data_IF_737179756372
#
_entry.id   IF_737179756372
#
_cell.length_a   1.000
_cell.length_b   1.000
_cell.length_c   1.000
_cell.angle_alpha   90.00
_cell.angle_beta   90.00
_cell.angle_gamma   90.00
#
_symmetry.space_group_name_H-M   'P 1'
#
loop_
_entity.id
_entity.type
_entity.pdbx_description
1 polymer ?
#
# COMPACT_ATOMS: atom_id res chain seq x y z
N UNK A 1 -2.59 -5.67 -31.42
CA UNK A 1 -2.27 -7.28 -31.40
C UNK A 1 -3.36 -7.51 -30.66
N UNK A 2 -4.60 -8.34 -31.23
CA UNK A 2 -5.57 -8.83 -30.24
C UNK A 2 -5.46 -10.38 -29.44
N UNK A 3 -4.53 -10.34 -28.57
CA UNK A 3 -4.48 -11.40 -27.55
C UNK A 3 -5.25 -11.77 -26.48
N UNK A 4 -5.92 -13.42 -26.71
CA UNK A 4 -6.32 -13.82 -25.71
C UNK A 4 -6.06 -13.89 -25.38
N UNK A 5 -6.97 -13.38 -23.64
CA UNK A 5 -6.29 -14.09 -21.82
C UNK A 5 -6.71 -14.98 -21.85
N UNK A 6 -6.29 -15.79 -20.96
CA UNK A 6 -6.77 -17.11 -20.19
C UNK A 6 -6.10 -17.68 -18.95
N UNK A 7 -7.25 -17.70 -18.20
CA UNK A 7 -7.48 -17.78 -16.65
C UNK A 7 -6.85 -19.41 -16.36
N UNK A 8 -6.14 -19.46 -15.76
CA UNK A 8 -5.64 -20.69 -15.07
C UNK A 8 -5.03 -21.12 -13.70
N UNK A 9 -6.07 -21.84 -13.24
CA UNK A 9 -5.69 -22.43 -12.06
C UNK A 9 -4.16 -23.36 -12.04
N UNK A 10 -3.53 -23.18 -10.87
CA UNK A 10 -2.81 -24.20 -10.52
C UNK A 10 -3.37 -24.91 -8.97
N UNK A 11 -3.31 -25.91 -8.77
CA UNK A 11 -3.93 -26.58 -7.70
C UNK A 11 -2.42 -27.08 -7.24
N UNK A 12 -1.74 -26.81 -6.08
CA UNK A 12 -1.00 -27.82 -5.09
C UNK A 12 -1.99 -28.95 -4.46
N UNK A 13 -1.17 -30.07 -4.06
CA UNK A 13 -1.37 -31.14 -3.06
C UNK A 13 -1.62 -30.41 -1.60
N UNK A 14 -3.27 -30.73 -1.36
CA UNK A 14 -3.64 -29.88 -0.13
C UNK A 14 -3.12 -30.56 1.49
N UNK A 15 -2.57 -31.81 1.23
CA UNK A 15 -1.27 -31.89 2.30
C UNK A 15 0.11 -31.58 2.23
N UNK A 16 0.00 -30.97 1.55
CA UNK A 16 1.68 -30.28 1.38
C UNK A 16 1.44 -28.97 2.72
N UNK A 17 2.22 -28.90 3.41
CA UNK A 17 2.56 -27.62 4.47
C UNK A 17 2.82 -26.70 4.15
N UNK A 18 2.23 -25.22 4.86
CA UNK A 18 2.03 -24.00 3.78
C UNK A 18 3.26 -23.36 3.33
N UNK A 19 4.30 -23.70 4.41
CA UNK A 19 6.10 -23.28 4.47
C UNK A 19 6.26 -24.38 3.32
N UNK A 20 5.71 -25.22 2.77
CA UNK A 20 6.62 -26.02 2.00
C UNK A 20 5.84 -25.48 0.52
N UNK A 21 4.89 -24.71 0.45
CA UNK A 21 4.23 -23.95 -1.06
C UNK A 21 4.70 -23.06 -1.68
N UNK A 22 5.55 -23.37 -2.99
CA UNK A 22 5.85 -22.19 -3.36
C UNK A 22 5.08 -20.49 -3.82
N UNK A 23 6.60 -19.69 -3.14
CA UNK A 23 5.44 -18.72 -3.31
C UNK A 23 5.22 -18.69 -5.18
N UNK A 24 4.07 -17.17 -4.98
CA UNK A 24 3.39 -16.86 -6.19
C UNK A 24 4.60 -16.37 -7.02
N UNK A 25 5.61 -16.03 -7.11
CA UNK A 25 6.85 -15.41 -7.69
C UNK A 25 6.94 -16.47 -8.32
N UNK A 26 7.68 -17.57 -7.51
CA UNK A 26 8.25 -18.48 -8.12
C UNK A 26 7.61 -19.17 -9.14
N UNK A 27 6.23 -19.61 -8.83
CA UNK A 27 4.81 -19.92 -9.53
C UNK A 27 4.87 -19.38 -10.92
N UNK A 28 4.83 -17.72 -11.00
CA UNK A 28 5.07 -16.90 -12.39
C UNK A 28 6.43 -17.16 -12.91
N UNK A 29 7.53 -16.98 -12.57
CA UNK A 29 8.13 -17.32 -13.10
C UNK A 29 9.02 -18.58 -13.52
N UNK A 30 8.31 -20.23 -13.01
CA UNK A 30 8.42 -20.85 -13.21
C UNK A 30 7.66 -21.14 -14.49
N UNK A 31 6.63 -20.40 -15.08
CA UNK A 31 5.74 -20.84 -16.12
C UNK A 31 6.13 -19.79 -17.04
N UNK A 32 6.74 -18.54 -17.31
CA UNK A 32 7.14 -17.97 -17.64
C UNK A 32 8.59 -18.46 -18.58
N UNK A 33 9.31 -18.86 -17.90
CA UNK A 33 10.73 -20.26 -18.04
C UNK A 33 9.77 -20.99 -19.15
N UNK A 34 9.13 -21.95 -18.18
CA UNK A 34 8.43 -22.72 -19.30
C UNK A 34 7.41 -22.48 -20.86
N UNK A 35 7.24 -21.32 -20.81
CA UNK A 35 6.70 -20.85 -22.24
C UNK A 35 7.98 -20.15 -23.07
N UNK A 36 9.35 -20.26 -22.40
CA UNK A 36 10.32 -19.97 -22.98
C UNK A 36 11.35 -21.11 -23.82
N UNK A 37 11.10 -21.92 -22.75
CA UNK A 37 11.84 -23.53 -23.40
C UNK A 37 10.96 -24.08 -24.09
N UNK A 38 9.44 -24.24 -24.09
CA UNK A 38 8.51 -25.23 -24.90
C UNK A 38 8.24 -24.82 -25.94
N UNK A 39 8.02 -25.83 -26.75
CA UNK A 39 7.20 -25.42 -28.10
C UNK A 39 5.96 -25.91 -27.67
N UNK A 40 4.79 -24.98 -27.78
CA UNK A 40 3.35 -25.28 -28.01
C UNK A 40 3.04 -24.89 -28.96
N UNK A 41 1.55 -25.51 -29.36
CA UNK A 41 0.59 -25.68 -30.38
C UNK A 41 0.19 -24.65 -30.34
N UNK A 42 0.19 -23.40 -29.41
CA UNK A 42 -0.42 -22.14 -29.19
C UNK A 42 0.85 -21.36 -29.08
N UNK A 43 0.59 -20.14 -29.90
CA UNK A 43 1.66 -18.98 -29.00
C UNK A 43 1.53 -18.00 -27.67
N UNK A 44 2.32 -18.81 -26.65
CA UNK A 44 2.10 -17.79 -25.66
C UNK A 44 3.54 -16.48 -25.91
N UNK A 45 3.04 -15.12 -24.88
CA UNK A 45 3.95 -14.49 -24.63
C UNK A 45 4.95 -14.18 -23.35
N UNK A 46 5.95 -14.50 -23.43
CA UNK A 46 7.11 -15.19 -22.27
C UNK A 46 6.95 -14.13 -20.98
N UNK A 47 6.46 -12.62 -21.36
CA UNK A 47 6.46 -11.85 -20.38
C UNK A 47 4.47 -11.42 -19.61
N UNK A 48 3.73 -12.29 -20.04
CA UNK A 48 2.30 -11.89 -20.13
C UNK A 48 2.28 -12.71 -19.18
N UNK A 49 2.24 -13.48 -18.30
CA UNK A 49 2.10 -14.77 -17.33
C UNK A 49 1.82 -13.61 -15.90
N UNK A 50 0.41 -13.72 -15.40
CA UNK A 50 0.73 -12.90 -14.17
C UNK A 50 0.08 -13.21 -13.30
N UNK A 51 0.04 -13.23 -12.02
CA UNK A 51 -1.03 -14.01 -10.94
C UNK A 51 -2.98 -12.95 -11.02
N UNK A 52 -3.73 -13.86 -10.93
CA UNK A 52 -4.74 -13.15 -10.84
C UNK A 52 -5.26 -12.78 -9.65
N UNK A 53 -4.59 -12.90 -8.18
CA UNK A 53 -4.75 -12.31 -7.05
C UNK A 53 -4.45 -10.57 -7.11
N UNK A 54 -2.99 -10.87 -8.05
CA UNK A 54 -2.53 -9.27 -7.56
C UNK A 54 -2.93 -8.33 -8.79
N UNK A 55 -4.17 -9.23 -10.24
CA UNK A 55 -4.51 -7.91 -11.18
C UNK A 55 -5.29 -7.02 -10.40
N UNK A 56 -6.51 -8.38 -9.66
CA UNK A 56 -7.57 -7.81 -9.01
C UNK A 56 -7.04 -6.93 -7.98
N UNK A 57 -6.56 -7.22 -7.05
CA UNK A 57 -5.83 -6.15 -5.98
C UNK A 57 -5.57 -4.51 -6.32
N UNK A 58 -4.51 -5.49 -7.48
CA UNK A 58 -4.11 -3.63 -8.16
C UNK A 58 -5.01 -3.07 -8.87
N UNK A 59 -5.77 -3.52 -9.14
CA UNK A 59 -7.28 -2.86 -9.66
C UNK A 59 -7.87 -2.24 -8.47
N UNK A 60 -8.26 -2.98 -7.74
CA UNK A 60 -9.12 -2.03 -6.04
C UNK A 60 -8.53 -1.32 -6.18
N UNK A 61 -6.87 -1.33 -5.63
CA UNK A 61 -6.13 0.19 -4.98
C UNK A 61 -6.07 1.08 -6.08
N UNK A 62 -5.65 0.57 -7.15
CA UNK A 62 -5.66 2.06 -8.15
C UNK A 62 -6.93 2.75 -8.71
N UNK A 63 -8.22 1.97 -8.39
CA UNK A 63 -9.79 2.52 -8.97
C UNK A 63 -10.00 3.23 -7.52
N UNK A 64 -9.50 2.88 -6.70
CA UNK A 64 -9.95 3.83 -5.35
C UNK A 64 -8.97 4.99 -4.85
N UNK A 65 -7.64 4.27 -5.04
CA UNK A 65 -6.59 5.60 -4.61
C UNK A 65 -6.30 6.42 -5.35
N UNK A 66 -6.02 6.23 -6.59
CA UNK A 66 -5.24 7.05 -7.72
C UNK A 66 -6.24 8.36 -7.69
N UNK A 67 -7.98 8.22 -7.31
CA UNK A 67 -8.17 9.06 -8.05
C UNK A 67 -8.03 10.31 -6.93
N UNK A 68 -8.08 9.83 -5.01
CA UNK A 68 -7.52 10.55 -4.48
C UNK A 68 -6.26 11.58 -4.79
N UNK A 69 -5.34 10.93 -4.86
CA UNK A 69 -3.75 11.24 -5.48
C UNK A 69 -3.81 12.17 -6.98
N UNK A 70 -4.40 11.72 -7.02
CA UNK A 70 -5.24 12.88 -8.40
C UNK A 70 -5.85 14.56 -8.14
N UNK A 71 -6.50 14.30 -7.26
CA UNK A 71 -7.23 15.41 -7.02
C UNK A 71 -6.17 16.44 -5.87
N UNK A 72 -5.34 15.86 -5.12
CA UNK A 72 -4.19 16.26 -4.02
C UNK A 72 -3.39 16.94 -5.18
N UNK A 73 -2.96 16.21 -6.04
CA UNK A 73 -2.02 16.16 -6.24
C UNK A 73 -1.99 16.45 -8.17
N UNK A 74 -1.85 17.58 -8.67
CA UNK A 74 -1.89 18.14 -10.05
C UNK A 74 -0.17 17.66 -10.81
N UNK A 75 0.44 17.73 -9.65
CA UNK A 75 1.72 16.90 -10.08
C UNK A 75 1.60 15.48 -10.60
N UNK A 76 1.12 14.82 -10.18
CA UNK A 76 1.07 13.28 -10.30
C UNK A 76 1.32 12.79 -11.90
N UNK A 77 1.77 11.93 -12.14
CA UNK A 77 2.09 11.23 -13.42
C UNK A 77 1.87 10.18 -13.22
N UNK A 78 2.10 9.29 -12.74
CA UNK A 78 1.69 7.48 -12.56
C UNK A 78 1.15 7.56 -10.84
N UNK A 79 0.57 6.25 -11.10
CA UNK A 79 0.18 5.65 -9.82
C UNK A 79 0.49 4.23 -10.27
N UNK A 80 1.36 3.27 -9.74
CA UNK A 80 1.14 2.23 -10.10
C UNK A 80 1.71 0.88 -8.72
N UNK A 81 1.09 -0.10 -8.62
CA UNK A 81 1.31 -0.79 -7.79
C UNK A 81 1.90 -2.05 -8.21
N UNK A 82 2.97 -1.76 -7.53
CA UNK A 82 4.17 -2.86 -7.66
C UNK A 82 4.29 -4.16 -6.96
N UNK A 83 3.88 -4.15 -5.82
CA UNK A 83 3.71 -5.58 -5.00
C UNK A 83 3.09 -5.58 -3.86
N UNK A 84 2.31 -7.35 -3.08
CA UNK A 84 2.18 -7.73 -2.12
C UNK A 84 2.79 -8.60 -1.51
N UNK A 85 3.36 -8.73 -0.87
CA UNK A 85 3.64 -9.98 0.53
C UNK A 85 2.24 -11.01 0.13
N UNK A 86 2.61 -12.15 0.72
CA UNK A 86 1.39 -13.64 0.36
C UNK A 86 0.67 -13.40 1.99
N UNK A 87 -0.91 -13.70 1.28
CA UNK A 87 -1.75 -12.93 2.17
C UNK A 87 -2.38 -11.50 2.44
N UNK A 88 -1.61 -10.86 1.78
CA UNK A 88 -2.05 -9.52 1.47
C UNK A 88 -2.03 -8.83 2.61
N UNK A 89 -1.65 -8.56 3.21
CA UNK A 89 -1.28 -6.96 4.37
C UNK A 89 -0.55 -6.13 3.62
N UNK A 90 0.67 -6.40 2.81
CA UNK A 90 1.32 -5.07 2.91
C UNK A 90 1.10 -4.62 1.41
N UNK A 91 1.06 -3.66 0.91
CA UNK A 91 0.76 -2.86 -0.10
C UNK A 91 2.06 -1.91 -0.67
N UNK A 92 2.39 -2.31 -2.06
CA UNK A 92 3.47 -1.50 -2.51
C UNK A 92 3.05 -0.55 -3.84
N UNK A 93 2.92 0.55 -3.63
CA UNK A 93 2.52 1.57 -4.63
C UNK A 93 3.85 2.16 -4.65
N UNK A 94 4.07 2.58 -6.12
CA UNK A 94 5.13 3.44 -6.74
C UNK A 94 4.40 5.03 -7.34
N UNK A 95 4.60 5.87 -7.02
CA UNK A 95 4.16 7.04 -6.95
C UNK A 95 5.21 8.51 -7.92
N UNK A 96 4.76 8.85 -9.28
CA UNK A 96 5.82 9.30 -10.03
C UNK A 96 5.00 11.03 -9.93
N UNK A 97 6.15 11.96 -9.95
CA UNK A 97 5.69 13.42 -9.46
C UNK A 97 6.57 14.36 -11.16
N UNK A 98 5.90 15.17 -10.95
CA UNK A 98 6.77 16.22 -11.75
C UNK A 98 7.75 16.91 -11.07
N UNK A 99 9.04 16.96 -11.90
CA UNK A 99 10.03 17.28 -10.79
C UNK A 99 9.89 18.85 -10.25
N UNK A 100 8.99 19.73 -11.02
CA UNK A 100 8.60 20.91 -10.26
C UNK A 100 8.02 20.95 -9.22
N UNK A 101 7.32 19.72 -8.80
CA UNK A 101 5.91 20.00 -7.72
C UNK A 101 5.83 18.75 -6.91
N UNK A 102 7.35 18.07 -6.28
CA UNK A 102 6.94 16.96 -5.53
C UNK A 102 6.62 17.09 -4.13
N UNK A 103 5.26 16.72 -3.99
CA UNK A 103 4.30 16.60 -2.49
C UNK A 103 5.76 16.31 -1.80
N UNK A 104 5.88 16.26 -0.55
CA UNK A 104 6.56 15.52 0.79
C UNK A 104 6.00 14.45 1.24
N UNK A 105 6.79 13.82 1.79
CA UNK A 105 6.22 11.87 2.30
C UNK A 105 5.04 12.23 3.22
N UNK A 106 5.04 13.34 4.04
CA UNK A 106 3.91 13.67 4.66
C UNK A 106 2.75 13.92 4.48
N UNK A 107 2.61 15.11 3.05
CA UNK A 107 1.35 15.05 2.00
C UNK A 107 0.85 14.05 1.66
N UNK A 108 1.60 12.94 1.47
CA UNK A 108 1.33 12.13 0.78
C UNK A 108 0.62 10.99 1.23
N UNK A 109 1.37 10.69 2.97
CA UNK A 109 0.73 9.82 3.59
C UNK A 109 -1.08 10.22 4.10
N UNK A 110 -0.95 11.90 4.17
CA UNK A 110 -2.00 12.45 4.48
C UNK A 110 -3.07 12.27 3.76
N UNK A 111 -2.78 11.88 2.17
CA UNK A 111 -4.00 11.80 1.76
C UNK A 111 -4.17 9.97 1.52
N UNK A 112 -3.61 9.04 2.49
CA UNK A 112 -4.14 7.72 2.96
C UNK A 112 -4.68 7.63 4.40
N UNK A 113 -4.37 8.40 5.25
CA UNK A 113 -4.73 8.71 6.35
C UNK A 113 -6.41 9.69 6.48
N UNK A 114 -6.67 10.55 5.39
CA UNK A 114 -7.69 10.28 4.99
C UNK A 114 -9.03 10.04 3.99
N UNK A 115 -7.75 8.75 3.29
CA UNK A 115 -8.88 8.02 2.20
C UNK A 115 -9.16 6.95 3.73
N UNK A 116 -8.37 6.71 4.92
CA UNK A 116 -8.72 5.70 5.82
C UNK A 116 -10.17 5.46 6.40
N UNK A 117 -10.70 6.54 6.47
CA UNK A 117 -11.83 6.88 6.77
C UNK A 117 -13.49 6.87 6.06
N UNK A 118 -12.68 7.01 4.43
CA UNK A 118 -13.96 7.29 3.43
C UNK A 118 -13.73 5.78 2.55
N UNK A 119 -12.92 5.38 2.51
CA UNK A 119 -12.84 3.77 1.47
C UNK A 119 -13.18 3.03 2.44
N UNK A 120 -14.66 2.19 2.09
CA UNK A 120 -15.00 0.91 1.99
C UNK A 120 -14.70 -0.15 1.91
N UNK A 121 -13.90 -0.23 0.52
CA UNK A 121 -13.27 -1.37 -0.06
C UNK A 121 -12.66 -2.13 0.28
N UNK A 122 -12.04 -1.43 1.25
CA UNK A 122 -10.45 -2.18 1.85
C UNK A 122 -10.15 -1.53 3.15
N UNK A 123 -9.91 -1.73 4.40
CA UNK A 123 -9.20 -0.90 5.24
C UNK A 123 -7.47 -0.88 5.10
N UNK A 124 -7.35 0.63 5.45
CA UNK A 124 -6.34 1.27 5.64
C UNK A 124 -6.01 1.42 6.92
N UNK A 125 -4.96 0.44 7.71
CA UNK A 125 -4.36 0.58 8.79
C UNK A 125 -2.99 1.90 8.77
N UNK A 126 -3.39 2.83 9.24
CA UNK A 126 -2.88 4.29 9.48
C UNK A 126 -1.84 4.41 10.33
N UNK A 127 -1.59 2.91 10.90
CA UNK A 127 -0.24 2.91 11.64
C UNK A 127 1.00 2.31 11.08
N UNK A 128 0.84 1.89 9.78
CA UNK A 128 1.06 1.04 9.17
C UNK A 128 1.65 1.65 7.41
N UNK A 129 1.67 3.15 7.41
CA UNK A 129 1.81 3.88 6.55
C UNK A 129 3.14 4.12 6.47
N UNK A 130 3.80 3.83 5.27
CA UNK A 130 4.95 4.26 4.59
C UNK A 130 5.56 4.47 3.55
N UNK A 131 6.29 5.94 3.45
CA UNK A 131 6.81 6.71 2.25
C UNK A 131 8.07 6.60 2.12
N UNK A 132 8.85 5.85 0.98
CA UNK A 132 9.49 5.97 0.71
C UNK A 132 10.89 4.89 2.07
N UNK A 133 10.22 4.08 2.55
CA UNK A 133 10.83 3.47 3.84
C UNK A 133 10.33 4.33 5.28
N UNK A 134 9.98 5.17 5.49
CA UNK A 134 10.05 6.01 6.52
C UNK A 134 8.33 5.49 7.07
N UNK A 135 8.62 5.23 8.43
CA UNK A 135 6.83 4.93 9.14
C UNK A 135 6.62 6.50 8.88
N UNK A 136 5.26 6.89 8.60
CA UNK A 136 4.59 8.20 8.56
C UNK A 136 3.82 7.72 10.12
N UNK A 137 4.22 8.06 11.16
CA UNK A 137 3.44 7.70 12.07
C UNK A 137 2.33 8.40 12.19
N UNK A 138 0.72 7.73 12.49
CA UNK A 138 -0.21 8.28 12.49
C UNK A 138 -0.09 8.80 14.04
N UNK A 139 0.69 9.96 14.25
CA UNK A 139 0.37 10.58 15.57
C UNK A 139 -0.76 10.97 15.18
N UNK A 140 -1.51 10.56 16.04
CA UNK A 140 -2.78 10.46 16.68
C UNK A 140 -2.40 12.59 16.70
N UNK A 141 -3.58 12.86 16.22
CA UNK A 141 -3.33 13.64 16.02
C UNK A 141 -4.16 14.53 17.63
N UNK A 142 -3.15 14.67 18.35
CA UNK A 142 -3.53 14.96 19.54
C UNK A 142 -3.67 16.44 19.54
N UNK A 143 -5.04 16.98 19.24
CA UNK A 143 -5.53 18.24 19.82
C UNK A 143 -5.32 18.38 21.01
N UNK A 144 -4.56 19.04 20.93
CA UNK A 144 -3.69 19.97 22.50
C UNK A 144 -4.97 20.69 23.02
N UNK A 145 -5.37 20.28 23.53
CA UNK A 145 -6.34 20.35 24.40
C UNK A 145 -6.18 21.76 25.40
N UNK A 146 -6.50 22.67 25.05
CA UNK A 146 -6.23 23.88 25.75
C UNK A 146 -6.26 23.66 27.07
N UNK A 147 -7.55 22.80 28.01
CA UNK A 147 -7.60 22.38 28.88
C UNK A 147 -6.34 21.77 29.42
N UNK A 148 -5.44 21.30 29.10
CA UNK A 148 -4.25 20.31 29.68
C UNK A 148 -3.33 21.40 29.79
N UNK A 149 -3.04 22.49 28.88
CA UNK A 149 -2.15 23.28 29.04
C UNK A 149 -2.51 23.69 30.56
N UNK A 150 -3.63 24.41 30.81
CA UNK A 150 -4.32 25.20 31.87
C UNK A 150 -4.25 24.50 33.12
N UNK A 151 -4.42 22.85 32.78
CA UNK A 151 -3.77 22.04 34.34
C UNK A 151 -2.76 22.17 34.23
N UNK A 152 -1.68 22.34 33.60
CA UNK A 152 -0.36 21.97 34.14
C UNK A 152 0.34 23.66 34.61
N UNK A 153 -0.37 24.15 34.15
CA UNK A 153 0.50 25.75 34.50
C UNK A 153 -0.49 26.44 35.66
N UNK A 154 -1.80 25.98 36.16
CA UNK A 154 -2.01 26.12 37.63
C UNK A 154 -1.60 24.94 38.68
N UNK A 155 -1.39 23.82 38.10
CA UNK A 155 -0.60 23.01 39.06
C UNK A 155 1.02 23.34 39.15
N UNK A 156 1.44 23.71 38.17
CA UNK A 156 2.78 24.62 38.32
C UNK A 156 2.71 26.01 39.74
N UNK A 157 1.74 26.80 39.71
CA UNK A 157 1.60 28.36 40.15
C UNK A 157 0.98 27.35 41.69
N UNK A 158 -0.08 26.50 42.01
CA UNK A 158 -0.27 25.63 42.92
C UNK A 158 1.09 25.47 43.68
N UNK A 159 1.60 24.79 42.96
CA UNK A 159 3.21 23.92 43.60
C UNK A 159 4.31 25.42 44.11
N UNK A 160 4.35 26.34 43.04
CA UNK A 160 4.91 27.18 43.68
C UNK A 160 4.15 28.22 44.61
N UNK A 161 3.11 28.12 44.83
CA UNK A 161 2.64 28.95 46.11
C UNK A 161 2.89 28.36 47.91
N UNK A 162 3.09 26.52 47.82
CA UNK A 162 2.98 25.97 48.77
C UNK A 162 4.48 26.22 49.15
N UNK A 163 5.91 26.09 48.04
CA UNK A 163 6.89 26.07 48.17
C UNK A 163 7.43 28.00 49.09
N UNK A 164 6.53 28.63 49.16
CA UNK A 164 7.17 30.24 49.90
C UNK A 164 6.29 29.65 51.15
N UNK A 165 5.47 29.03 51.74
CA UNK A 165 5.17 29.59 53.18
C UNK A 165 6.54 28.40 54.05
#
# INVERSE_FOLDING_TARGET
MNATEAEVGVEFNKTTPLEKLPENKVVQETLEQAIKTTTFNVAFQPGSVQIISFINRAALLKSNLAPLFQRTFSSLRTFVVIFFSNGSIINNIDLAFSSAFVPTNRQIAEVLVNASSNITAFNIDTSFIFVDGIQMSSGVSHKISLITTFSMVLLAWLLTSQQQR
#
